data_IF_194082641960
#
_entry.id   IF_194082641960
#
_cell.length_a   1.000
_cell.length_b   1.000
_cell.length_c   1.000
_cell.angle_alpha   90.00
_cell.angle_beta   90.00
_cell.angle_gamma   90.00
#
_symmetry.space_group_name_H-M   'P 1'
#
loop_
_entity.id
_entity.type
_entity.pdbx_description
1 polymer ?
#
# COMPACT_ATOMS: atom_id res chain seq x y z
N UNK A 1 -3.54 11.50 14.26
CA UNK A 1 -3.63 10.86 13.84
C UNK A 1 -5.34 10.38 14.26
N UNK A 2 -6.38 11.24 13.54
CA UNK A 2 -7.80 10.92 13.90
C UNK A 2 -8.84 10.05 13.89
N UNK A 3 -9.70 9.55 14.49
CA UNK A 3 -10.34 7.87 14.49
C UNK A 3 -10.64 7.73 12.90
N UNK A 4 -11.39 8.52 11.97
CA UNK A 4 -11.48 8.30 10.74
C UNK A 4 -10.01 7.91 9.72
N UNK A 5 -9.00 8.85 10.51
CA UNK A 5 -7.89 8.11 9.71
C UNK A 5 -7.11 6.55 10.07
N UNK A 6 -8.05 6.25 11.39
CA UNK A 6 -7.26 5.29 12.07
C UNK A 6 -8.22 3.57 11.22
N UNK A 7 -9.78 4.02 11.41
CA UNK A 7 -10.31 3.24 10.87
C UNK A 7 -10.13 2.87 9.13
N UNK A 8 -9.68 4.32 8.47
CA UNK A 8 -9.25 4.23 6.81
C UNK A 8 -8.02 3.51 7.05
N UNK A 9 -6.98 3.53 7.59
CA UNK A 9 -5.55 2.92 7.79
C UNK A 9 -6.13 1.17 8.17
N UNK A 10 -7.13 0.55 8.99
CA UNK A 10 -7.86 -0.45 9.26
C UNK A 10 -8.62 -1.51 7.82
N UNK A 11 -9.11 -0.58 7.47
CA UNK A 11 -9.91 -0.97 6.02
C UNK A 11 -8.70 -1.40 5.08
N UNK A 12 -7.84 -0.56 4.90
CA UNK A 12 -6.58 -0.58 3.76
C UNK A 12 -6.18 -1.71 4.42
N UNK A 13 -5.47 -2.11 6.00
CA UNK A 13 -4.55 -3.10 6.02
C UNK A 13 -5.76 -4.43 5.69
N UNK A 14 -6.81 -4.71 6.27
CA UNK A 14 -7.54 -5.44 6.20
C UNK A 14 -7.50 -5.95 4.64
N UNK A 15 -7.82 -4.98 3.70
CA UNK A 15 -7.86 -5.46 2.73
C UNK A 15 -6.69 -6.02 1.69
N UNK A 16 -5.76 -5.35 2.36
CA UNK A 16 -4.23 -5.87 1.18
C UNK A 16 -4.01 -7.66 2.21
N UNK A 17 -4.66 -7.99 3.36
CA UNK A 17 -4.18 -9.03 3.90
C UNK A 17 -5.75 -9.72 3.17
N UNK A 18 -6.40 -9.38 2.49
CA UNK A 18 -7.52 -10.62 1.76
C UNK A 18 -6.91 -10.19 0.19
N UNK A 19 -6.14 -9.89 0.68
CA UNK A 19 -5.49 -10.02 -1.02
C UNK A 19 -4.69 -11.29 -1.10
N UNK A 20 -4.81 -12.27 -2.22
CA UNK A 20 -4.60 -13.36 -2.70
C UNK A 20 -2.72 -12.86 -3.36
N UNK A 21 -2.10 -12.95 -1.98
CA UNK A 21 -0.67 -12.40 -2.43
C UNK A 21 0.19 -13.57 -2.53
N UNK A 22 -0.04 -14.97 -3.50
CA UNK A 22 0.32 -16.09 -3.16
C UNK A 22 1.88 -16.39 -4.36
N UNK A 23 2.52 -17.42 -4.75
CA UNK A 23 3.47 -17.22 -5.51
C UNK A 23 3.22 -17.44 -6.77
N UNK A 24 1.96 -17.75 -7.14
CA UNK A 24 1.54 -17.55 -8.53
C UNK A 24 1.27 -16.67 -9.17
N UNK A 25 1.01 -15.59 -8.12
CA UNK A 25 1.19 -14.20 -8.96
C UNK A 25 2.21 -13.11 -8.13
N UNK A 26 3.26 -13.82 -7.70
CA UNK A 26 4.62 -13.27 -7.88
C UNK A 26 5.26 -12.83 -9.54
N UNK A 27 5.88 -12.09 -9.73
CA UNK A 27 6.67 -11.46 -10.76
C UNK A 27 7.79 -10.91 -10.41
N UNK A 28 8.77 -11.08 -11.55
CA UNK A 28 10.61 -11.24 -11.14
C UNK A 28 10.18 -9.55 -11.75
N UNK A 29 11.27 -8.71 -10.35
CA UNK A 29 11.25 -7.46 -10.58
C UNK A 29 11.79 -7.47 -12.11
N UNK A 30 11.54 -7.00 -12.41
CA UNK A 30 11.65 -6.22 -14.47
C UNK A 30 12.06 -4.95 -14.64
N UNK A 31 12.93 -4.91 -13.86
CA UNK A 31 13.59 -3.17 -14.18
C UNK A 31 13.11 -2.32 -14.19
N UNK A 32 12.74 -1.77 -12.64
CA UNK A 32 12.14 -0.77 -12.73
C UNK A 32 11.26 -0.23 -12.86
N UNK A 33 9.81 -0.74 -12.32
CA UNK A 33 8.62 0.10 -11.52
C UNK A 33 8.72 1.56 -10.66
N UNK A 34 9.08 2.34 -10.91
CA UNK A 34 10.33 3.38 -10.69
C UNK A 34 9.52 4.36 -11.93
N UNK A 35 8.56 5.06 -11.49
CA UNK A 35 8.12 5.61 -12.31
C UNK A 35 6.21 6.14 -12.17
N UNK A 36 5.54 7.29 -12.09
CA UNK A 36 4.25 7.72 -11.91
C UNK A 36 3.55 6.84 -10.71
N UNK A 37 2.45 7.64 -9.76
CA UNK A 37 1.38 6.97 -9.06
C UNK A 37 1.66 5.77 -8.38
N UNK A 38 2.79 6.08 -7.40
CA UNK A 38 2.86 5.19 -6.31
C UNK A 38 2.56 5.42 -4.95
N UNK A 39 1.37 4.74 -4.36
CA UNK A 39 1.07 4.50 -3.26
C UNK A 39 2.26 4.04 -2.28
N UNK A 40 2.63 4.74 -1.03
CA UNK A 40 3.71 4.36 -0.18
C UNK A 40 2.94 3.73 1.06
N UNK A 41 2.74 2.70 1.73
CA UNK A 41 2.10 2.37 3.45
C UNK A 41 3.26 1.57 4.15
N UNK A 42 3.69 2.60 4.88
CA UNK A 42 4.81 2.47 6.02
C UNK A 42 4.14 1.48 7.32
N UNK A 43 3.70 0.06 7.47
CA UNK A 43 3.26 -0.12 8.84
C UNK A 43 4.48 -0.01 9.79
N UNK A 44 4.63 0.65 10.82
CA UNK A 44 5.54 0.91 11.48
C UNK A 44 4.16 0.70 13.32
N UNK A 45 5.07 -0.98 13.71
CA UNK A 45 4.82 -1.25 15.43
C UNK A 45 5.70 0.04 16.22
N UNK A 46 5.20 1.34 16.86
CA UNK A 46 6.04 2.24 17.67
C UNK A 46 6.92 2.45 16.47
N UNK A 47 8.39 2.52 17.38
CA UNK A 47 9.24 2.62 16.64
C UNK A 47 9.98 1.78 15.36
N UNK A 48 9.26 0.49 15.29
CA UNK A 48 9.71 -0.60 14.57
C UNK A 48 8.88 -0.72 13.32
N UNK A 49 9.66 -0.44 12.21
CA UNK A 49 9.09 -1.50 10.61
C UNK A 49 8.79 -2.47 10.81
N UNK A 50 7.42 -2.62 10.24
CA UNK A 50 6.67 -4.47 10.38
C UNK A 50 7.08 -4.38 8.61
N UNK A 51 6.50 -3.70 7.82
CA UNK A 51 5.82 -3.94 6.24
C UNK A 51 5.91 -2.69 5.73
N UNK A 52 6.18 -2.09 4.00
CA UNK A 52 6.01 -1.39 3.57
C UNK A 52 5.00 -2.06 2.22
N UNK A 53 4.25 -1.25 1.82
CA UNK A 53 3.28 -1.71 0.52
C UNK A 53 3.58 -0.55 -0.17
N UNK A 54 4.06 -0.82 -1.43
CA UNK A 54 4.16 0.14 -2.55
C UNK A 54 2.94 -0.51 -3.50
N UNK A 55 2.11 0.65 -3.78
CA UNK A 55 0.94 0.05 -5.33
C UNK A 55 1.53 0.91 -6.15
N UNK A 56 1.59 -0.09 -7.21
CA UNK A 56 1.45 0.90 -8.62
C UNK A 56 0.65 0.21 -9.56
N UNK A 57 0.05 1.07 -10.47
CA UNK A 57 -1.55 0.64 -11.10
C UNK A 57 -1.78 -0.84 -10.32
N UNK A 58 -1.41 -1.86 -11.48
CA UNK A 58 -2.49 -3.57 -11.11
C UNK A 58 -1.12 -4.39 -10.34
N UNK A 59 -0.48 -3.68 -9.69
CA UNK A 59 0.87 -4.42 -9.01
C UNK A 59 1.09 -4.03 -7.62
N UNK A 60 1.36 -4.70 -6.42
CA UNK A 60 1.65 -4.28 -5.19
C UNK A 60 2.74 -5.18 -4.61
N UNK A 61 3.81 -3.96 -4.50
CA UNK A 61 5.02 -4.67 -4.12
C UNK A 61 5.09 -4.45 -2.20
N UNK A 62 5.62 -5.70 -2.02
CA UNK A 62 5.65 -6.12 -0.26
C UNK A 62 6.96 -5.85 0.12
N UNK A 63 7.41 -5.08 0.81
CA UNK A 63 8.91 -4.81 1.45
C UNK A 63 8.74 -5.10 2.93
N UNK A 64 9.12 -6.79 2.96
CA UNK A 64 9.34 -7.32 4.45
C UNK A 64 11.05 -6.98 4.98
N UNK A 65 11.91 -6.17 4.39
CA UNK A 65 12.92 -5.81 5.01
C UNK A 65 13.86 -4.90 3.77
N UNK A 66 14.73 -3.78 4.43
CA UNK A 66 15.09 -2.94 3.08
C UNK A 66 15.65 -4.06 2.13
N UNK A 67 16.08 -5.18 1.94
CA UNK A 67 16.80 -5.97 1.26
C UNK A 67 15.94 -6.99 0.37
N UNK A 68 14.94 -6.99 0.67
CA UNK A 68 13.72 -8.18 0.44
C UNK A 68 11.97 -7.37 0.23
N UNK A 69 12.06 -7.28 -1.22
CA UNK A 69 11.08 -6.59 -1.82
C UNK A 69 9.85 -7.69 -3.13
N UNK A 70 9.05 -8.17 -2.83
CA UNK A 70 8.26 -9.12 -3.60
C UNK A 70 7.31 -8.28 -4.42
N UNK A 71 7.27 -8.72 -6.00
CA UNK A 71 5.87 -7.96 -6.49
C UNK A 71 5.29 -8.91 -6.83
N UNK A 72 3.65 -8.52 -6.33
CA UNK A 72 2.72 -9.14 -6.86
C UNK A 72 1.84 -8.74 -7.77
N UNK A 73 1.32 -9.10 -8.79
CA UNK A 73 0.34 -8.79 -10.15
C UNK A 73 -1.45 -9.10 -9.40
N UNK A 74 -2.06 -8.07 -9.30
CA UNK A 74 -3.27 -8.31 -8.41
C UNK A 74 -4.59 -7.56 -9.51
N UNK A 75 -5.70 -8.21 -9.24
CA UNK A 75 -6.63 -7.71 -10.22
C UNK A 75 -6.99 -5.81 -9.91
N UNK A 76 -7.26 -5.57 -11.63
CA UNK A 76 -7.67 -4.15 -11.01
C UNK A 76 -8.49 -3.80 -10.13
N UNK A 77 -9.96 -4.35 -10.49
CA UNK A 77 -11.02 -4.61 -9.73
C UNK A 77 -10.97 -4.15 -8.33
N UNK A 78 -10.32 -5.01 -7.84
CA UNK A 78 -9.54 -4.88 -6.43
C UNK A 78 -9.08 -3.72 -5.98
N UNK A 79 -7.89 -3.42 -6.69
CA UNK A 79 -7.18 -2.05 -6.49
C UNK A 79 -8.10 -0.64 -6.60
N UNK A 80 -9.05 -0.98 -7.59
CA UNK A 80 -9.14 0.69 -7.66
C UNK A 80 -10.50 1.47 -6.28
N UNK A 81 -10.81 0.45 -5.82
CA UNK A 81 -11.18 0.55 -4.06
C UNK A 81 -10.27 0.79 -3.63
N UNK A 82 -9.30 0.34 -2.71
CA UNK A 82 -7.91 0.69 -2.01
C UNK A 82 -7.37 2.15 -2.52
N UNK A 83 -6.95 2.24 -4.14
CA UNK A 83 -6.48 3.34 -4.50
C UNK A 83 -7.66 4.55 -4.03
N UNK A 84 -8.71 4.86 -3.87
CA UNK A 84 -9.91 5.44 -3.80
C UNK A 84 -9.52 5.96 -2.41
N UNK A 85 -9.50 4.52 -1.48
CA UNK A 85 -9.78 4.82 0.44
C UNK A 85 -8.25 5.73 0.40
N UNK A 86 -7.16 5.01 0.19
CA UNK A 86 -6.00 5.96 -0.04
C UNK A 86 -5.82 7.48 -0.56
N UNK A 87 -6.22 7.52 -1.70
CA UNK A 87 -6.58 9.20 -1.60
C UNK A 87 -7.36 9.97 -0.56
N UNK A 88 -8.22 9.59 -0.45
CA UNK A 88 -9.31 9.85 0.78
C UNK A 88 -8.10 10.12 2.04
N UNK A 89 -7.27 9.12 2.18
CA UNK A 89 -6.41 9.36 3.06
C UNK A 89 -5.61 10.31 3.19
N UNK A 90 -5.11 10.34 2.06
CA UNK A 90 -3.80 11.70 2.00
C UNK A 90 -4.49 13.05 1.93
N UNK A 91 -5.69 13.17 1.12
CA UNK A 91 -6.45 14.29 1.38
C UNK A 91 -6.55 14.92 2.73
N UNK A 92 -7.34 13.74 3.34
CA UNK A 92 -7.45 14.28 5.05
C UNK A 92 -6.34 14.16 5.87
N UNK A 93 -5.12 14.01 5.47
CA UNK A 93 -3.66 14.39 6.12
C UNK A 93 -3.01 15.59 5.07
N UNK A 94 -3.48 16.09 4.45
CA UNK A 94 -3.22 17.72 3.52
C UNK A 94 -3.78 18.08 4.26
N UNK A 95 -5.37 17.79 4.75
CA UNK A 95 -5.92 19.38 5.20
C UNK A 95 -5.53 19.72 6.93
N UNK A 96 -4.67 18.63 7.53
CA UNK A 96 -3.72 19.18 8.58
C UNK A 96 -2.63 19.46 8.61
N UNK A 97 -1.97 20.25 7.38
CA UNK A 97 -0.59 21.08 7.10
C UNK A 97 -1.21 22.51 6.97
N UNK A 98 -2.17 23.06 7.04
CA UNK A 98 -2.67 24.40 6.44
C UNK A 98 -2.92 25.08 7.98
N UNK A 99 -2.99 24.74 8.98
CA UNK A 99 -3.54 25.58 10.25
C UNK A 99 -2.40 25.43 10.98
#
# INVERSE_FOLDING_TARGET
>A
MNIKEKEMVSSIVDYLDELDLSKKNEVKDTGGLVGADTYTLDLNRGTKFVRRYMIYGDYITIGKDKKQQVIYKVKHDKLSDLLKTLDNLAEANNDKEEE
#
